data_IF_970452943999
#
_entry.id   IF_970452943999
#
_cell.length_a   1.000
_cell.length_b   1.000
_cell.length_c   1.000
_cell.angle_alpha   90.00
_cell.angle_beta   90.00
_cell.angle_gamma   90.00
#
_symmetry.space_group_name_H-M   'P 1'
#
loop_
_entity.id
_entity.type
_entity.pdbx_description
1 polymer ?
#
# COMPACT_ATOMS: atom_id res chain seq x y z
N UNK A 1 27.70 12.21 -17.88
CA UNK A 1 26.76 11.80 -17.91
C UNK A 1 26.18 12.33 -19.01
N UNK A 2 25.43 11.57 -20.23
CA UNK A 2 24.42 11.76 -20.83
C UNK A 2 23.45 12.19 -20.24
N UNK A 3 22.56 13.06 -20.79
CA UNK A 3 21.27 13.86 -20.22
C UNK A 3 20.04 12.93 -20.41
N UNK A 4 19.35 12.63 -19.40
CA UNK A 4 18.31 11.77 -19.56
C UNK A 4 17.32 12.17 -19.48
N UNK A 5 16.66 13.23 -20.62
CA UNK A 5 15.22 13.86 -20.19
C UNK A 5 14.30 13.25 -19.62
N UNK A 6 13.83 11.84 -20.15
CA UNK A 6 12.63 11.22 -19.46
C UNK A 6 12.82 11.30 -18.07
N UNK A 7 14.36 10.90 -17.91
CA UNK A 7 14.37 10.61 -15.62
C UNK A 7 14.11 12.21 -15.13
N UNK A 8 14.91 13.40 -16.54
CA UNK A 8 15.01 14.32 -15.26
C UNK A 8 14.19 15.10 -15.78
N UNK A 9 12.96 15.19 -16.72
CA UNK A 9 11.04 15.46 -16.75
C UNK A 9 10.18 14.56 -15.49
N UNK A 10 10.91 13.63 -15.15
CA UNK A 10 10.15 12.63 -13.96
C UNK A 10 10.55 13.09 -13.03
N UNK A 11 11.67 13.63 -12.37
CA UNK A 11 12.06 13.85 -11.26
C UNK A 11 11.78 15.28 -10.83
N UNK A 12 11.50 16.10 -12.14
CA UNK A 12 11.24 17.50 -12.59
C UNK A 12 9.51 17.60 -12.03
N UNK A 13 8.80 16.86 -12.49
CA UNK A 13 7.27 17.12 -12.61
C UNK A 13 7.04 16.53 -11.18
N UNK A 14 7.75 15.52 -10.40
CA UNK A 14 7.95 15.00 -9.12
C UNK A 14 8.07 16.40 -8.28
N UNK A 15 9.02 16.86 -8.07
CA UNK A 15 9.65 17.31 -7.74
C UNK A 15 8.37 18.82 -7.56
N UNK A 16 8.53 19.40 -8.58
CA UNK A 16 7.65 20.74 -8.70
C UNK A 16 6.05 20.79 -8.29
N UNK A 17 5.57 19.44 -8.34
CA UNK A 17 3.96 18.80 -7.84
C UNK A 17 4.24 18.84 -6.73
N UNK A 18 5.15 18.18 -6.09
CA UNK A 18 5.20 18.05 -4.12
C UNK A 18 5.11 19.73 -3.66
N UNK A 19 6.69 20.23 -4.06
CA UNK A 19 6.09 21.96 -3.21
C UNK A 19 5.77 22.68 -3.33
N UNK A 20 4.80 22.44 -4.82
CA UNK A 20 3.43 23.35 -5.65
C UNK A 20 2.80 23.22 -4.62
N UNK A 21 2.04 21.91 -4.05
CA UNK A 21 0.84 21.71 -3.29
C UNK A 21 1.15 21.99 -1.65
N UNK A 22 2.70 21.94 -1.79
CA UNK A 22 2.98 22.07 -0.40
C UNK A 22 2.76 24.05 0.14
N UNK A 23 3.13 24.42 -0.69
CA UNK A 23 3.29 25.90 -0.45
C UNK A 23 2.25 26.41 -1.42
N UNK A 24 1.23 25.69 -1.49
CA UNK A 24 0.39 26.48 -2.20
C UNK A 24 0.19 27.42 -3.28
N UNK A 25 0.87 26.79 -3.91
CA UNK A 25 1.61 27.55 -5.38
C UNK A 25 1.00 27.09 -6.80
N UNK A 26 0.47 27.59 -7.39
CA UNK A 26 -0.09 26.95 -8.78
C UNK A 26 0.58 27.10 -9.73
N UNK A 27 1.74 28.28 -9.68
CA UNK A 27 2.73 28.15 -11.12
C UNK A 27 3.12 27.04 -10.65
N UNK A 28 3.96 26.49 -9.57
CA UNK A 28 4.90 25.42 -9.57
C UNK A 28 3.85 23.95 -9.88
N UNK A 29 2.57 24.00 -9.75
CA UNK A 29 1.50 22.94 -10.27
C UNK A 29 1.51 22.32 -11.36
N UNK A 30 1.63 24.19 -12.09
CA UNK A 30 1.36 23.98 -13.75
C UNK A 30 2.71 23.72 -14.11
N UNK A 31 3.57 23.99 -13.96
CA UNK A 31 4.71 23.37 -14.46
C UNK A 31 5.04 22.11 -14.16
N UNK A 32 4.57 21.38 -12.80
CA UNK A 32 4.51 20.01 -12.94
C UNK A 32 3.87 19.33 -13.75
N UNK A 33 2.64 20.00 -14.03
CA UNK A 33 1.84 18.89 -15.04
C UNK A 33 2.53 18.90 -16.67
N UNK A 34 2.90 19.97 -16.94
CA UNK A 34 3.91 20.39 -18.13
C UNK A 34 5.28 19.18 -18.01
N UNK A 35 6.01 19.10 -17.03
CA UNK A 35 7.15 18.15 -16.93
C UNK A 35 6.46 17.08 -17.40
N UNK A 36 5.19 16.52 -16.11
CA UNK A 36 4.52 15.00 -16.50
C UNK A 36 4.20 14.62 -17.82
N UNK A 37 3.58 15.82 -18.45
CA UNK A 37 3.58 15.68 -20.07
C UNK A 37 4.57 15.51 -20.74
N UNK A 38 5.85 16.25 -20.54
CA UNK A 38 7.00 15.56 -21.35
C UNK A 38 7.55 14.38 -21.42
N UNK A 39 7.37 14.15 -19.66
CA UNK A 39 7.93 12.59 -19.07
C UNK A 39 7.53 11.65 -19.53
N UNK A 40 6.17 11.69 -20.13
CA UNK A 40 5.29 10.46 -20.50
C UNK A 40 5.70 10.70 -22.01
N UNK A 41 5.83 11.43 -22.66
CA UNK A 41 5.86 11.31 -24.28
C UNK A 41 7.38 10.30 -24.13
N UNK A 42 8.31 10.91 -23.51
CA UNK A 42 9.63 10.12 -23.55
C UNK A 42 9.44 8.84 -22.99
N UNK A 43 8.91 8.64 -22.29
CA UNK A 43 8.56 7.14 -21.47
C UNK A 43 8.17 6.11 -22.71
N UNK A 44 7.04 6.95 -23.24
CA UNK A 44 6.12 6.28 -24.44
C UNK A 44 7.26 5.81 -25.95
N UNK A 45 7.92 6.65 -26.29
CA UNK A 45 9.39 6.20 -27.09
C UNK A 45 10.57 5.70 -26.11
N UNK A 46 10.77 5.80 -24.92
CA UNK A 46 11.60 4.71 -24.71
C UNK A 46 10.91 3.33 -24.17
N UNK A 47 10.32 3.08 -24.38
CA UNK A 47 9.73 1.76 -23.87
C UNK A 47 9.66 0.89 -25.77
N UNK A 48 9.43 1.97 -26.83
CA UNK A 48 9.44 1.31 -28.16
C UNK A 48 11.08 0.46 -27.94
N UNK A 49 11.72 1.07 -27.49
CA UNK A 49 13.59 0.48 -27.74
C UNK A 49 13.41 -0.78 -26.76
N UNK A 50 14.45 -2.15 -26.74
CA UNK A 50 14.00 -2.71 -25.62
C UNK A 50 15.32 -2.50 -24.73
N UNK A 51 16.23 -1.65 -25.33
CA UNK A 51 17.46 -1.66 -24.24
C UNK A 51 17.13 -0.42 -23.61
N UNK A 52 16.77 0.54 -24.12
CA UNK A 52 16.08 1.86 -23.46
C UNK A 52 15.06 1.40 -22.25
N UNK A 53 14.23 0.95 -22.63
CA UNK A 53 13.21 0.33 -22.58
C UNK A 53 13.31 -0.14 -20.29
N UNK A 54 13.99 -1.47 -20.99
CA UNK A 54 14.79 -2.08 -19.86
C UNK A 54 15.47 -1.59 -19.29
N UNK A 55 15.98 -0.21 -19.28
CA UNK A 55 17.22 0.28 -18.50
C UNK A 55 16.77 1.29 -17.19
N UNK A 56 17.69 0.83 -16.50
CA UNK A 56 17.05 1.23 -14.29
C UNK A 56 16.87 2.77 -14.81
N UNK A 57 16.84 3.34 -15.47
CA UNK A 57 16.51 4.85 -15.55
C UNK A 57 15.25 5.04 -15.97
N UNK A 58 14.50 3.84 -16.94
CA UNK A 58 13.60 4.55 -17.06
C UNK A 58 12.41 3.63 -16.61
N UNK A 59 13.30 2.32 -15.69
CA UNK A 59 12.22 2.09 -14.37
C UNK A 59 12.05 2.88 -13.19
N UNK A 60 13.36 3.85 -13.01
CA UNK A 60 12.89 4.69 -12.23
C UNK A 60 12.18 5.94 -12.76
N UNK A 61 11.86 6.65 -13.41
CA UNK A 61 11.35 7.32 -13.84
C UNK A 61 9.75 7.16 -13.92
N UNK A 62 9.56 6.08 -14.80
CA UNK A 62 8.10 5.07 -14.86
C UNK A 62 7.60 5.15 -12.92
N UNK A 63 8.85 5.03 -11.76
CA UNK A 63 8.12 4.95 -11.01
C UNK A 63 7.78 6.32 -10.08
N UNK A 64 8.95 7.26 -10.19
CA UNK A 64 8.81 8.69 -10.30
C UNK A 64 7.32 9.65 -10.85
N UNK A 65 7.27 8.97 -12.31
CA UNK A 65 5.60 9.01 -12.61
C UNK A 65 4.14 8.95 -11.74
N UNK A 66 4.69 7.32 -11.43
CA UNK A 66 3.61 6.99 -10.38
C UNK A 66 3.22 7.61 -9.16
N UNK A 67 4.54 7.75 -8.42
CA UNK A 67 4.66 8.73 -7.08
C UNK A 67 3.94 9.81 -7.60
N UNK A 68 4.13 10.04 -8.66
CA UNK A 68 3.48 12.37 -9.19
C UNK A 68 2.35 12.17 -9.32
N UNK A 69 1.39 10.86 -9.40
CA UNK A 69 -0.17 10.44 -10.16
C UNK A 69 -0.28 10.05 -8.38
N UNK A 70 -0.17 9.59 -7.94
CA UNK A 70 -0.58 9.33 -5.94
C UNK A 70 -0.57 10.74 -5.47
N UNK A 71 0.30 11.79 -6.34
CA UNK A 71 0.80 13.13 -4.81
C UNK A 71 -0.57 13.60 -5.54
N UNK A 72 -0.07 14.18 -6.63
CA UNK A 72 -1.45 14.94 -7.12
C UNK A 72 -2.60 14.88 -7.37
N UNK A 73 -3.02 13.15 -7.45
CA UNK A 73 -4.06 12.81 -7.53
C UNK A 73 -5.05 12.97 -9.35
N UNK A 74 -3.93 12.69 -9.89
CA UNK A 74 -4.29 13.21 -11.70
C UNK A 74 -6.12 12.81 -11.72
N UNK A 75 -5.61 11.64 -11.73
CA UNK A 75 -7.45 11.21 -11.98
C UNK A 75 -7.18 9.93 -11.38
N UNK A 76 -8.62 9.29 -11.03
CA UNK A 76 -9.11 8.10 -10.00
C UNK A 76 -7.96 6.89 -10.41
N UNK A 77 -7.61 6.07 -11.41
CA UNK A 77 -7.30 5.30 -11.73
C UNK A 77 -5.78 5.26 -12.22
N UNK A 78 -5.56 6.39 -12.34
CA UNK A 78 -3.80 6.47 -13.05
C UNK A 78 -2.94 6.17 -12.77
N UNK A 79 -2.82 6.05 -11.13
CA UNK A 79 -1.83 5.48 -10.26
C UNK A 79 -2.40 4.05 -10.07
N UNK A 80 -3.11 3.20 -10.09
CA UNK A 80 -2.94 1.62 -10.37
C UNK A 80 -2.65 1.36 -11.64
N UNK A 81 -2.70 2.51 -12.88
CA UNK A 81 -2.25 1.95 -14.26
C UNK A 81 -0.93 2.00 -14.39
N UNK A 82 -0.14 2.93 -13.86
CA UNK A 82 0.97 3.30 -13.46
C UNK A 82 1.89 2.65 -13.19
N UNK A 83 1.34 1.71 -11.69
CA UNK A 83 2.06 0.97 -11.36
C UNK A 83 2.12 -0.28 -11.76
N UNK A 84 0.81 -0.19 -12.09
CA UNK A 84 1.10 -1.61 -12.92
C UNK A 84 1.81 -2.65 -13.72
N UNK A 85 2.31 -0.71 -15.04
CA UNK A 85 3.36 -0.74 -15.62
C UNK A 85 4.63 -0.76 -15.26
N UNK A 86 4.79 -0.24 -14.20
CA UNK A 86 6.40 -0.26 -13.42
C UNK A 86 6.14 -1.42 -12.92
N UNK A 87 5.36 -2.06 -12.61
CA UNK A 87 5.38 -3.66 -11.90
C UNK A 87 5.93 -4.41 -12.93
N UNK A 88 4.94 -4.54 -14.25
CA UNK A 88 5.16 -5.27 -15.42
C UNK A 88 6.73 -5.44 -16.22
N UNK A 89 6.94 -3.90 -15.72
CA UNK A 89 8.69 -3.27 -16.59
C UNK A 89 9.52 -4.34 -15.42
N UNK A 90 9.31 -4.32 -14.11
CA UNK A 90 10.34 -4.90 -12.90
C UNK A 90 10.29 -6.11 -13.18
N UNK A 91 9.05 -6.97 -13.09
CA UNK A 91 8.67 -8.40 -13.51
C UNK A 91 9.67 -8.60 -14.71
N UNK A 92 9.66 -8.06 -16.06
CA UNK A 92 10.26 -8.81 -17.34
C UNK A 92 11.85 -8.31 -17.26
N UNK A 93 12.23 -7.63 -16.32
CA UNK A 93 13.46 -7.61 -16.04
C UNK A 93 14.52 -8.31 -15.18
N UNK A 94 13.77 -9.06 -14.37
CA UNK A 94 13.85 -10.32 -13.78
C UNK A 94 14.07 -10.30 -12.41
N UNK A 95 13.96 -11.04 -11.49
CA UNK A 95 14.50 -11.00 -9.41
C UNK A 95 16.10 -10.86 -9.70
N UNK A 96 16.85 -11.57 -10.71
CA UNK A 96 18.03 -11.08 -10.45
C UNK A 96 18.80 -9.62 -10.40
N UNK A 97 18.26 -8.91 -11.64
CA UNK A 97 18.72 -7.47 -11.71
C UNK A 97 18.26 -6.79 -10.66
N UNK A 98 17.38 -7.08 -9.08
CA UNK A 98 17.21 -6.19 -8.86
C UNK A 98 17.53 -7.04 -7.09
N UNK A 99 18.71 -7.74 -6.64
CA UNK A 99 19.24 -8.16 -5.87
C UNK A 99 20.00 -7.28 -5.03
N UNK A 100 21.04 -6.45 -6.19
CA UNK A 100 22.14 -4.96 -5.03
C UNK A 100 21.80 -3.82 -5.81
N UNK A 101 22.53 -2.62 -5.90
CA UNK A 101 22.65 -1.58 -6.12
C UNK A 101 21.29 -0.71 -6.11
N UNK A 102 21.01 -0.12 -7.66
CA UNK A 102 20.19 1.23 -7.77
C UNK A 102 18.71 0.44 -7.88
N UNK A 103 19.05 -1.02 -8.48
CA UNK A 103 17.82 -1.36 -8.65
C UNK A 103 17.03 -2.26 -7.37
N UNK A 104 17.42 -2.70 -6.66
CA UNK A 104 17.26 -3.36 -5.14
C UNK A 104 16.79 -1.64 -4.64
N UNK A 105 17.37 -0.82 -4.19
CA UNK A 105 16.43 0.54 -3.88
C UNK A 105 15.03 0.59 -4.30
N UNK A 106 15.23 0.25 -5.59
CA UNK A 106 13.68 0.72 -6.72
C UNK A 106 12.66 -0.61 -6.20
N UNK A 107 13.30 -1.51 -5.76
CA UNK A 107 12.64 -2.59 -5.90
C UNK A 107 11.82 -2.41 -4.23
N UNK A 108 12.97 -2.45 -3.54
CA UNK A 108 12.41 -1.88 -2.19
C UNK A 108 11.25 -0.69 -1.71
N UNK A 109 11.37 0.17 -2.43
CA UNK A 109 10.75 1.68 -2.34
C UNK A 109 9.26 1.04 -3.19
N UNK A 110 9.13 0.08 -4.10
CA UNK A 110 7.81 0.34 -4.61
C UNK A 110 7.52 -1.07 -4.54
N UNK A 111 7.58 -2.07 -3.72
CA UNK A 111 6.68 -3.42 -3.70
C UNK A 111 5.87 -3.29 -3.37
N UNK A 112 5.67 -2.33 -2.25
CA UNK A 112 4.47 -2.16 -1.43
C UNK A 112 2.79 -1.39 -2.87
N UNK A 113 3.81 -0.91 -3.44
CA UNK A 113 2.85 0.08 -4.36
C UNK A 113 1.93 -1.36 -5.48
N UNK A 114 2.91 -1.97 -5.75
CA UNK A 114 3.10 -3.17 -7.12
C UNK A 114 2.04 -4.14 -6.14
N UNK A 115 2.17 -4.33 -4.84
CA UNK A 115 0.88 -5.54 -4.14
C UNK A 115 -0.17 -4.59 -4.06
N UNK A 116 -0.43 -3.07 -3.44
CA UNK A 116 -1.64 -2.13 -3.28
C UNK A 116 -2.42 -2.58 -4.97
N UNK A 117 -1.80 -2.20 -5.87
CA UNK A 117 -2.37 -2.25 -7.50
C UNK A 117 -2.72 -3.71 -7.47
N UNK A 118 -2.05 -4.48 -7.11
CA UNK A 118 -2.45 -6.00 -7.37
C UNK A 118 -3.94 -6.44 -6.75
N UNK A 119 -3.49 -5.84 -5.17
CA UNK A 119 -5.12 -5.91 -4.90
C UNK A 119 -5.99 -5.34 -5.67
N UNK A 120 -5.71 -4.07 -5.63
CA UNK A 120 -6.84 -3.17 -6.84
C UNK A 120 -7.40 -3.68 -7.96
N UNK A 121 -5.85 -4.63 -8.43
CA UNK A 121 -6.96 -4.94 -9.68
C UNK A 121 -7.34 -6.48 -9.58
N UNK A 122 -7.68 -6.79 -8.70
CA UNK A 122 -7.49 -8.37 -7.92
C UNK A 122 -6.96 -9.18 -9.30
N UNK A 123 -6.07 -9.20 -9.15
CA UNK A 123 -5.01 -9.97 -9.86
C UNK A 123 -3.65 -10.46 -8.84
N UNK A 124 -3.44 -12.11 -9.08
CA UNK A 124 -1.85 -12.35 -8.58
C UNK A 124 -1.45 -11.36 -8.39
N UNK A 125 -0.20 -11.63 -7.81
CA UNK A 125 0.80 -10.29 -7.27
C UNK A 125 2.30 -11.29 -7.86
N UNK A 126 2.58 -10.70 -8.48
CA UNK A 126 4.20 -11.89 -9.44
C UNK A 126 5.42 -12.07 -8.47
N UNK A 127 5.03 -10.82 -7.44
CA UNK A 127 6.05 -10.24 -6.18
C UNK A 127 5.68 -11.54 -5.16
N UNK A 128 4.83 -12.94 -5.30
CA UNK A 128 4.23 -13.84 -4.53
C UNK A 128 5.18 -14.76 -4.49
N UNK A 129 6.11 -14.71 -5.83
CA UNK A 129 6.60 -16.09 -6.00
C UNK A 129 8.49 -16.49 -5.81
N UNK A 130 8.28 -17.49 -5.74
CA UNK A 130 9.80 -18.09 -5.18
C UNK A 130 11.05 -16.91 -5.52
N UNK A 131 11.37 -16.70 -6.77
CA UNK A 131 12.47 -15.74 -7.43
C UNK A 131 11.90 -14.58 -6.67
N UNK A 132 10.87 -13.51 -6.84
CA UNK A 132 10.98 -12.53 -6.15
C UNK A 132 11.08 -12.47 -4.26
N UNK A 133 10.55 -13.80 -3.96
CA UNK A 133 10.62 -13.55 -2.15
C UNK A 133 12.09 -13.66 -1.86
N UNK A 134 12.91 -14.68 -2.62
CA UNK A 134 14.26 -14.62 -2.21
C UNK A 134 15.17 -12.69 -2.53
N UNK A 135 14.86 -12.29 -3.26
CA UNK A 135 15.42 -10.91 -3.18
C UNK A 135 16.11 -10.51 -2.29
N UNK A 136 15.48 -10.85 -1.37
CA UNK A 136 16.19 -10.04 -0.21
C UNK A 136 17.13 -10.84 0.53
N UNK A 137 17.65 -11.81 0.23
CA UNK A 137 19.08 -12.50 0.54
C UNK A 137 20.36 -12.69 -0.04
N UNK A 138 20.72 -11.05 -0.48
CA UNK A 138 21.64 -10.71 -1.47
C UNK A 138 22.45 -9.59 -1.56
N UNK A 139 22.99 -9.10 -0.71
CA UNK A 139 23.87 -8.07 -0.53
C UNK A 139 24.38 -7.81 1.17
N UNK A 140 25.82 -7.55 1.53
CA UNK A 140 26.69 -7.19 2.85
C UNK A 140 26.43 -5.79 3.11
N UNK A 141 25.20 -5.85 3.17
CA UNK A 141 24.21 -4.26 3.95
C UNK A 141 24.35 -4.45 5.36
N UNK A 142 24.54 -3.58 6.48
CA UNK A 142 24.91 -3.63 7.69
C UNK A 142 23.08 -3.63 8.14
N UNK A 143 22.20 -3.36 6.97
CA UNK A 143 20.42 -3.05 7.76
C UNK A 143 20.18 -4.54 7.81
N UNK A 144 20.93 -5.21 7.17
CA UNK A 144 20.24 -6.94 6.63
C UNK A 144 19.95 -7.79 8.67
N UNK A 145 20.97 -6.98 9.38
CA UNK A 145 20.96 -7.72 11.05
C UNK A 145 19.58 -7.15 11.71
N UNK A 146 18.95 -5.68 11.26
CA UNK A 146 18.26 -5.05 11.91
C UNK A 146 16.74 -5.70 12.06
N UNK A 147 16.41 -6.21 13.35
CA UNK A 147 14.85 -6.62 13.15
C UNK A 147 13.54 -5.89 12.58
N UNK A 148 14.06 -4.94 12.45
CA UNK A 148 12.86 -3.82 11.17
C UNK A 148 13.00 -4.24 10.00
N UNK A 149 14.30 -3.93 9.43
CA UNK A 149 14.74 -4.52 7.90
C UNK A 149 13.80 -6.45 7.90
N UNK A 150 14.14 -6.88 9.20
CA UNK A 150 13.58 -8.69 8.51
C UNK A 150 12.07 -8.49 8.79
N UNK A 151 11.94 -7.91 9.62
CA UNK A 151 10.07 -8.21 9.38
C UNK A 151 8.93 -7.24 9.01
N UNK A 152 10.44 -6.07 8.24
CA UNK A 152 9.60 -5.31 7.14
C UNK A 152 9.82 -6.45 6.10
N UNK A 153 10.60 -7.16 5.60
CA UNK A 153 10.42 -7.85 4.74
C UNK A 153 9.83 -9.24 4.76
N UNK A 154 9.43 -9.90 5.76
CA UNK A 154 8.25 -10.81 6.20
C UNK A 154 6.90 -10.18 5.94
N UNK A 155 6.50 -9.10 6.48
CA UNK A 155 5.44 -8.40 6.09
C UNK A 155 5.28 -8.76 4.36
N UNK A 156 6.07 -7.55 4.14
CA UNK A 156 6.44 -7.51 2.17
C UNK A 156 5.76 -8.87 1.61
N UNK A 157 6.23 -9.69 2.39
CA UNK A 157 5.91 -11.54 1.56
C UNK A 157 4.72 -11.46 1.79
N UNK A 158 4.19 -11.76 3.47
CA UNK A 158 3.25 -11.84 3.23
C UNK A 158 1.55 -11.52 2.93
N UNK A 159 2.14 -9.87 2.46
CA UNK A 159 1.45 -9.09 1.74
C UNK A 159 1.39 -8.89 0.54
N UNK A 160 2.20 -9.84 -0.10
CA UNK A 160 2.16 -9.87 -1.82
C UNK A 160 1.42 -11.35 -1.87
N UNK A 161 1.25 -12.08 -0.73
CA UNK A 161 0.00 -13.01 -1.01
C UNK A 161 -1.10 -12.95 -0.63
N UNK A 162 -1.17 -11.65 0.13
CA UNK A 162 -3.08 -11.49 -0.61
C UNK A 162 -4.02 -11.22 -1.68
N UNK A 163 -3.50 -10.89 -2.42
CA UNK A 163 -3.66 -10.67 -3.79
C UNK A 163 -4.66 -11.93 -4.16
N UNK A 164 -3.65 -12.69 -4.23
CA UNK A 164 -3.91 -14.76 -4.69
C UNK A 164 -4.99 -15.55 -3.69
N UNK A 165 -4.97 -15.31 -2.32
CA UNK A 165 -5.75 -15.93 -1.60
C UNK A 165 -7.33 -15.07 -1.45
N UNK A 166 -7.30 -13.60 -1.45
CA UNK A 166 -8.13 -13.50 -1.73
C UNK A 166 -9.41 -13.50 -3.18
N UNK A 167 -8.38 -13.60 -3.89
CA UNK A 167 -9.08 -14.12 -5.12
C UNK A 167 -9.68 -15.70 -5.05
N UNK A 168 -8.66 -16.65 -4.58
CA UNK A 168 -9.37 -17.54 -4.05
C UNK A 168 -10.57 -18.04 -2.95
N UNK A 169 -10.81 -16.97 -1.76
CA UNK A 169 -11.78 -16.20 -0.91
C UNK A 169 -12.92 -16.49 -2.02
N UNK A 170 -12.62 -15.25 -2.86
CA UNK A 170 -13.63 -14.68 -3.45
C UNK A 170 -14.31 -15.65 -4.17
N UNK A 171 -13.38 -16.46 -5.40
CA UNK A 171 -13.72 -17.73 -6.26
C UNK A 171 -15.06 -18.79 -5.11
N UNK A 172 -14.35 -18.86 -4.10
CA UNK A 172 -15.07 -20.26 -3.34
C UNK A 172 -16.29 -19.33 -2.90
N UNK A 173 -16.74 -17.84 -2.86
CA UNK A 173 -18.07 -17.84 -2.10
C UNK A 173 -19.10 -17.51 -3.48
N UNK A 174 -18.67 -18.01 -4.59
CA UNK A 174 -19.36 -18.02 -6.01
C UNK A 174 -20.66 -19.79 -5.32
N UNK A 175 -21.70 -19.93 -5.80
CA UNK A 175 -22.73 -20.80 -5.84
C UNK A 175 -22.42 -22.00 -6.74
N UNK A 176 -21.85 -22.09 -7.67
CA UNK A 176 -21.13 -23.66 -8.05
C UNK A 176 -19.86 -23.90 -7.44
N UNK A 177 -19.14 -23.08 -6.31
CA UNK A 177 -18.09 -23.59 -5.45
C UNK A 177 -18.49 -24.93 -5.05
N UNK A 178 -17.70 -26.00 -5.58
CA UNK A 178 -18.14 -27.63 -4.48
C UNK A 178 -16.63 -27.41 -2.41
N UNK A 179 -17.59 -28.15 -1.83
CA UNK A 179 -17.31 -27.73 -0.83
C UNK A 179 -15.97 -27.58 -0.20
N UNK A 180 -15.11 -28.99 -1.00
CA UNK A 180 -14.10 -29.01 -1.20
C UNK A 180 -13.34 -27.72 -1.75
N UNK A 181 -13.31 -26.90 -2.88
CA UNK A 181 -12.92 -25.97 -2.49
C UNK A 181 -12.98 -24.61 -2.15
N UNK A 182 -14.50 -24.66 -1.23
CA UNK A 182 -14.58 -23.91 -0.43
C UNK A 182 -13.92 -23.98 1.28
N UNK A 183 -13.50 -25.68 1.68
CA UNK A 183 -12.58 -25.76 2.79
C UNK A 183 -11.36 -25.37 2.36
N UNK A 184 -10.96 -25.56 1.38
CA UNK A 184 -9.52 -25.79 1.21
C UNK A 184 -9.03 -24.04 0.92
N UNK A 185 -10.11 -23.34 0.52
CA UNK A 185 -9.98 -21.57 0.31
C UNK A 185 -9.78 -20.57 1.80
N UNK A 186 -10.80 -21.59 2.51
CA UNK A 186 -10.96 -21.19 4.00
C UNK A 186 -9.61 -21.18 4.80
N UNK A 187 -8.97 -22.63 4.65
CA UNK A 187 -7.82 -23.10 5.19
C UNK A 187 -6.50 -22.19 4.76
N UNK A 188 -6.40 -21.96 3.51
CA UNK A 188 -5.56 -21.28 3.08
C UNK A 188 -5.52 -19.77 3.61
N UNK A 189 -6.61 -19.05 3.77
CA UNK A 189 -7.13 -18.00 4.15
C UNK A 189 -6.55 -17.54 5.77
N UNK A 190 -7.49 -18.99 6.18
CA UNK A 190 -6.91 -18.90 7.71
C UNK A 190 -5.35 -19.22 8.15
N UNK A 191 -4.59 -19.85 7.19
CA UNK A 191 -3.14 -19.91 7.21
C UNK A 191 -2.21 -18.61 7.23
N UNK A 192 -2.82 -18.05 5.91
CA UNK A 192 -2.21 -16.45 6.41
C UNK A 192 -2.52 -15.49 6.95
N UNK A 193 -3.49 -15.58 7.70
CA UNK A 193 -4.20 -14.68 8.47
C UNK A 193 -3.30 -15.05 9.90
N UNK A 194 -3.12 -16.33 10.41
CA UNK A 194 -2.53 -16.73 11.52
C UNK A 194 -0.90 -16.22 11.34
N UNK A 195 -0.67 -16.50 10.60
CA UNK A 195 1.35 -16.03 9.69
C UNK A 195 1.32 -14.07 9.93
N UNK A 196 0.26 -13.71 9.67
CA UNK A 196 -0.38 -12.10 10.07
C UNK A 196 -0.32 -11.84 11.50
N UNK A 197 -0.89 -12.50 12.42
CA UNK A 197 -1.03 -12.36 13.72
C UNK A 197 0.16 -12.53 14.45
N UNK A 198 0.83 -13.91 13.80
CA UNK A 198 2.54 -14.40 14.54
C UNK A 198 3.54 -12.91 14.28
N UNK A 199 3.53 -12.64 13.14
CA UNK A 199 3.81 -11.20 12.77
C UNK A 199 3.54 -10.31 13.63
N UNK A 200 2.55 -9.91 13.38
CA UNK A 200 2.09 -8.76 15.01
C UNK A 200 2.36 -8.77 15.87
N UNK A 201 2.41 -9.50 17.05
CA UNK A 201 2.65 -10.25 18.05
C UNK A 201 4.26 -10.12 17.75
N UNK A 202 4.95 -10.45 17.10
CA UNK A 202 6.26 -10.48 17.10
C UNK A 202 6.75 -9.18 17.17
N UNK A 203 5.58 -8.28 16.11
CA UNK A 203 6.25 -6.49 15.67
C UNK A 203 6.07 -6.03 16.83
N UNK A 204 5.12 -5.65 17.48
CA UNK A 204 4.81 -5.46 18.71
C UNK A 204 5.58 -5.81 19.86
N UNK A 205 5.79 -6.90 19.83
CA UNK A 205 7.07 -6.80 20.64
C UNK A 205 8.06 -6.23 20.78
N UNK A 206 8.98 -6.77 19.17
CA UNK A 206 9.84 -5.94 19.01
C UNK A 206 9.66 -3.69 19.12
N UNK A 207 8.87 -3.33 18.63
CA UNK A 207 8.45 -2.18 19.47
C UNK A 207 7.19 -1.73 19.32
N UNK A 208 7.11 -2.16 20.95
CA UNK A 208 6.10 -1.67 21.58
C UNK A 208 5.78 -0.10 21.55
N UNK A 209 6.55 0.62 21.54
CA UNK A 209 5.54 2.02 21.14
C UNK A 209 4.82 2.11 20.15
N UNK A 210 5.16 1.74 19.53
CA UNK A 210 4.28 1.75 18.08
C UNK A 210 2.63 1.13 17.57
N UNK A 211 1.94 0.64 18.95
CA UNK A 211 1.04 -0.19 19.14
C UNK A 211 0.12 1.52 19.98
N UNK A 212 -1.18 1.93 19.21
CA UNK A 212 -2.25 2.73 19.40
C UNK A 212 -2.79 2.09 20.78
N UNK A 213 -2.50 2.62 21.61
CA UNK A 213 -3.10 2.72 23.23
C UNK A 213 -4.76 2.79 22.98
N UNK A 214 -5.47 1.55 23.32
CA UNK A 214 -6.88 1.64 23.46
C UNK A 214 -7.56 1.85 25.06
N UNK A 215 -6.40 1.82 25.75
CA UNK A 215 -7.00 2.02 27.23
C UNK A 215 -7.74 3.99 27.44
N UNK A 216 -9.02 3.50 27.87
CA UNK A 216 -9.69 5.04 28.15
C UNK A 216 -10.14 6.30 27.13
N UNK A 217 -10.32 5.82 25.83
CA UNK A 217 -10.30 6.65 24.48
C UNK A 217 -12.11 6.46 24.15
N UNK A 218 -12.74 7.05 24.62
CA UNK A 218 -13.87 6.83 23.88
C UNK A 218 -14.09 7.44 22.36
N UNK A 219 -14.72 6.67 21.28
CA UNK A 219 -15.19 6.70 20.00
C UNK A 219 -15.51 8.24 19.81
N UNK A 220 -14.98 9.15 19.62
CA UNK A 220 -15.93 10.34 19.10
C UNK A 220 -14.62 11.82 19.70
N UNK A 221 -13.82 11.48 20.66
CA UNK A 221 -12.80 12.50 21.34
C UNK A 221 -12.14 13.17 20.15
N UNK A 222 -11.19 14.27 20.62
CA UNK A 222 -10.45 14.56 19.75
C UNK A 222 -8.53 13.38 19.76
N UNK A 223 -8.33 12.70 19.07
CA UNK A 223 -8.00 11.74 19.51
C UNK A 223 -6.63 11.58 19.43
N UNK A 224 -5.46 12.86 19.73
CA UNK A 224 -4.59 13.85 20.14
C UNK A 224 -3.14 13.26 20.59
N UNK A 225 -3.78 12.35 21.66
CA UNK A 225 -2.59 11.93 22.85
C UNK A 225 -1.82 11.04 23.04
N UNK A 226 -1.82 10.24 22.18
CA UNK A 226 -1.38 8.43 22.35
C UNK A 226 0.06 8.64 21.14
N UNK A 227 0.07 9.20 20.69
CA UNK A 227 1.24 9.06 19.71
C UNK A 227 1.92 10.50 19.68
N UNK A 228 2.15 10.75 20.50
CA UNK A 228 2.73 12.78 20.69
C UNK A 228 4.26 12.04 20.71
N UNK A 229 5.34 11.23 20.03
CA UNK A 229 6.49 11.34 19.62
C UNK A 229 6.02 11.88 17.86
N UNK A 230 6.45 12.69 17.71
CA UNK A 230 6.80 13.00 16.31
C UNK A 230 8.68 12.68 15.70
N UNK A 231 8.64 11.59 15.84
CA UNK A 231 9.88 10.62 15.62
C UNK A 231 9.55 9.91 14.14
N UNK A 232 10.34 10.29 13.27
CA UNK A 232 10.15 9.97 11.81
C UNK A 232 10.06 8.44 11.71
N UNK A 233 10.74 7.57 12.84
CA UNK A 233 10.70 6.02 13.03
C UNK A 233 9.61 6.06 13.05
N UNK A 234 8.41 5.61 14.00
CA UNK A 234 7.14 6.04 14.31
C UNK A 234 6.60 5.37 13.42
N UNK A 235 6.57 6.33 12.39
CA UNK A 235 5.64 6.90 11.20
C UNK A 235 5.40 5.43 10.14
N UNK A 236 6.73 4.72 9.65
CA UNK A 236 6.78 4.22 8.86
C UNK A 236 6.12 2.54 9.61
N UNK A 237 6.56 2.38 10.99
CA UNK A 237 5.93 0.99 11.67
C UNK A 237 4.61 1.44 11.73
N UNK A 238 4.19 2.29 12.35
CA UNK A 238 3.04 2.75 12.21
C UNK A 238 1.44 2.33 11.12
N UNK A 239 2.76 2.86 10.01
CA UNK A 239 2.53 2.39 8.23
C UNK A 239 1.93 0.34 8.71
N UNK A 240 2.91 0.33 8.33
CA UNK A 240 2.87 -1.95 8.45
C UNK A 240 1.91 -2.04 9.62
N UNK A 241 1.67 -1.17 10.45
CA UNK A 241 0.72 -1.95 11.03
C UNK A 241 -0.70 -1.49 11.08
N UNK A 242 -1.09 -0.59 10.31
CA UNK A 242 -2.12 -0.37 9.18
C UNK A 242 -2.51 -0.83 8.63
N UNK A 243 -1.81 -1.56 7.73
CA UNK A 243 -1.46 -2.51 6.39
C UNK A 243 -1.94 -3.61 6.98
N UNK A 244 -1.59 -4.34 8.51
CA UNK A 244 -1.51 -5.48 8.99
C UNK A 244 -3.00 -5.74 9.70
N UNK A 245 -3.24 -4.53 10.00
CA UNK A 245 -4.82 -4.56 9.93
C UNK A 245 -5.64 -4.64 9.54
N UNK A 246 -5.50 -3.79 7.89
CA UNK A 246 -6.69 -4.20 6.87
C UNK A 246 -6.50 -5.34 6.37
N UNK A 247 -5.18 -6.08 6.01
CA UNK A 247 -5.52 -7.23 5.33
C UNK A 247 -5.51 -8.42 6.64
N UNK A 248 -6.04 -8.43 7.72
CA UNK A 248 -6.85 -9.27 8.89
C UNK A 248 -7.97 -8.55 8.80
N UNK A 249 -8.46 -7.73 8.24
CA UNK A 249 -10.03 -7.21 8.28
C UNK A 249 -10.24 -8.30 7.54
N UNK A 250 -9.33 -7.68 6.38
CA UNK A 250 -10.03 -8.36 4.26
C UNK A 250 -10.31 -10.07 4.86
N UNK A 251 -8.81 -10.63 5.26
CA UNK A 251 -9.06 -12.11 5.52
C UNK A 251 -10.21 -12.50 6.53
N UNK A 252 -10.30 -12.19 7.95
CA UNK A 252 -11.71 -12.27 8.73
C UNK A 252 -12.90 -11.98 7.58
N UNK A 253 -13.12 -11.17 7.16
CA UNK A 253 -14.16 -10.61 6.63
C UNK A 253 -14.66 -11.79 5.26
N UNK A 254 -13.51 -11.82 4.52
CA UNK A 254 -13.80 -13.04 3.32
C UNK A 254 -14.08 -14.84 4.47
N UNK A 255 -13.13 -14.93 4.91
CA UNK A 255 -13.70 -16.19 6.31
C UNK A 255 -14.78 -16.46 6.06
N UNK A 256 -15.16 -14.95 7.14
CA UNK A 256 -16.66 -15.15 7.92
C UNK A 256 -17.56 -15.41 6.79
N UNK A 257 -17.47 -14.81 5.51
CA UNK A 257 -18.65 -15.40 4.67
C UNK A 257 -18.52 -17.09 4.20
N UNK A 258 -17.18 -17.36 4.15
CA UNK A 258 -17.26 -18.86 3.92
C UNK A 258 -17.88 -20.08 4.49
N UNK A 259 -17.49 -19.32 6.12
CA UNK A 259 -17.60 -20.53 7.34
C UNK A 259 -18.49 -19.98 8.79
N UNK A 260 -18.76 -20.47 9.76
CA UNK A 260 -19.51 -19.95 10.84
C UNK A 260 -18.05 -19.25 12.02
N UNK A 261 -17.40 -18.52 11.15
CA UNK A 261 -16.23 -17.85 12.23
C UNK A 261 -16.74 -16.81 12.78
N UNK A 262 -17.13 -16.43 14.16
CA UNK A 262 -17.42 -15.18 14.55
C UNK A 262 -15.74 -13.99 14.84
N UNK A 263 -15.80 -13.12 13.55
CA UNK A 263 -14.59 -12.37 13.35
C UNK A 263 -15.29 -10.66 14.09
N UNK A 264 -16.71 -10.73 14.53
CA UNK A 264 -17.08 -9.25 14.55
C UNK A 264 -16.36 -8.46 15.68
N UNK A 265 -16.00 -9.33 16.94
CA UNK A 265 -15.29 -8.54 17.88
C UNK A 265 -13.89 -8.11 17.46
N UNK A 266 -12.85 -9.18 16.75
CA UNK A 266 -11.46 -8.93 16.34
C UNK A 266 -11.59 -8.21 15.26
N UNK A 267 -12.49 -7.88 14.26
CA UNK A 267 -12.33 -6.56 13.34
C UNK A 267 -12.71 -5.27 14.01
N UNK A 268 -13.75 -5.12 15.30
CA UNK A 268 -14.01 -4.35 15.83
C UNK A 268 -13.33 -3.54 16.37
N UNK A 269 -12.21 -4.16 17.15
CA UNK A 269 -10.94 -3.63 17.63
C UNK A 269 -9.93 -3.77 16.68
N UNK A 270 -9.49 -4.35 15.36
CA UNK A 270 -8.52 -3.98 14.85
C UNK A 270 -8.87 -2.38 14.02
N UNK A 271 -10.45 -2.18 13.42
CA UNK A 271 -10.73 -0.91 13.10
C UNK A 271 -10.84 0.36 14.11
N UNK A 272 -11.04 0.08 15.30
CA UNK A 272 -10.47 0.86 16.12
C UNK A 272 -8.85 1.56 16.33
N UNK A 273 -8.36 0.02 16.53
CA UNK A 273 -6.96 0.39 16.38
C UNK A 273 -6.41 1.32 14.75
N UNK A 274 -6.48 0.92 13.76
CA UNK A 274 -6.10 1.80 12.44
C UNK A 274 -7.37 2.75 12.57
N UNK A 275 -8.21 3.37 13.35
CA UNK A 275 -9.09 4.79 13.45
C UNK A 275 -7.89 5.43 14.35
N UNK A 276 -7.47 5.25 15.53
CA UNK A 276 -6.52 6.03 16.21
C UNK A 276 -5.29 6.13 15.60
N UNK A 277 -4.55 5.49 14.60
CA UNK A 277 -3.78 5.35 14.10
C UNK A 277 -3.72 6.07 12.85
N UNK A 278 -4.78 6.70 12.97
CA UNK A 278 -5.40 8.03 11.57
C UNK A 278 -4.42 9.47 12.45
N UNK A 279 -5.12 9.80 13.10
CA UNK A 279 -4.33 11.17 14.04
C UNK A 279 -3.34 10.83 14.33
N UNK A 280 -2.39 10.21 14.03
CA UNK A 280 -0.64 10.02 14.20
C UNK A 280 -0.87 10.35 13.15
N UNK A 281 -0.32 9.63 11.79
CA UNK A 281 -0.49 9.41 10.64
C UNK A 281 -0.89 10.80 9.85
N UNK A 282 -1.77 11.19 9.89
CA UNK A 282 -1.83 12.50 9.51
C UNK A 282 -1.57 13.41 9.76
N UNK A 283 -0.39 13.45 11.34
CA UNK A 283 0.10 14.75 11.62
C UNK A 283 1.58 14.89 11.28
N UNK A 284 2.31 13.91 10.11
CA UNK A 284 3.13 13.26 9.77
C UNK A 284 3.10 14.04 7.98
N UNK A 285 2.55 14.53 7.43
CA UNK A 285 2.58 14.82 6.32
C UNK A 285 2.20 13.94 5.40
N UNK A 286 2.63 13.88 4.10
CA UNK A 286 2.47 12.91 2.86
C UNK A 286 2.46 11.99 3.28
N UNK A 287 3.90 11.58 4.08
CA UNK A 287 4.33 10.34 4.62
C UNK A 287 3.01 9.29 5.03
N UNK A 288 2.40 10.14 5.82
CA UNK A 288 1.35 8.95 6.96
C UNK A 288 0.01 9.01 5.72
N UNK A 289 -0.05 9.99 4.94
CA UNK A 289 -1.39 10.02 3.78
C UNK A 289 -1.32 8.16 2.78
N UNK A 290 0.09 8.25 2.70
CA UNK A 290 -0.12 7.12 1.93
C UNK A 290 0.00 5.90 2.40
N UNK A 291 0.36 5.75 3.70
CA UNK A 291 0.09 4.82 5.33
C UNK A 291 -1.40 4.30 5.10
N UNK A 292 -2.12 5.51 5.20
CA UNK A 292 -3.14 5.02 5.27
C UNK A 292 -3.83 4.68 4.11
N UNK A 293 -3.53 4.97 2.93
CA UNK A 293 -4.44 4.98 1.31
C UNK A 293 -4.69 3.79 1.08
N UNK A 294 -3.92 2.65 1.92
CA UNK A 294 -4.43 1.19 1.38
C UNK A 294 -5.47 0.73 2.46
N UNK A 295 -5.17 1.08 3.85
CA UNK A 295 -5.98 0.51 5.30
C UNK A 295 -7.27 1.04 5.28
N UNK A 296 -7.27 2.49 5.47
CA UNK A 296 -8.82 2.93 5.44
C UNK A 296 -9.61 2.73 4.18
N UNK A 297 -9.79 2.42 3.30
CA UNK A 297 -10.74 2.14 2.28
C UNK A 297 -11.30 0.47 2.54
N UNK A 298 -10.15 -0.24 3.19
CA UNK A 298 -10.24 -1.62 3.59
C UNK A 298 -11.36 -1.53 4.55
N UNK A 299 -10.83 -0.76 5.59
CA UNK A 299 -11.55 -0.52 7.12
C UNK A 299 -13.01 0.05 7.00
N UNK A 300 -13.65 1.30 5.96
CA UNK A 300 -14.60 1.60 5.53
C UNK A 300 -15.37 0.91 4.66
N UNK A 301 -14.95 -0.35 3.79
CA UNK A 301 -16.16 -0.78 2.58
C UNK A 301 -16.52 -1.95 3.74
N UNK A 302 -15.99 -2.26 4.73
CA UNK A 302 -16.44 -3.15 5.74
C UNK A 302 -16.97 -2.99 7.32
N UNK A 303 -17.23 -1.32 7.62
CA UNK A 303 -17.57 -1.30 8.41
C UNK A 303 -19.50 -1.18 8.30
N UNK A 304 -19.92 -1.98 8.79
CA UNK A 304 -21.52 -1.17 8.64
C UNK A 304 -22.02 -0.12 10.18
N UNK A 305 -22.73 0.87 9.51
CA UNK A 305 -23.87 1.88 9.75
C UNK A 305 -23.48 2.57 10.86
N UNK A 306 -23.13 2.07 12.56
CA UNK A 306 -23.10 2.90 13.46
C UNK A 306 -21.68 3.58 13.69
N UNK A 307 -20.52 3.23 13.06
CA UNK A 307 -18.90 3.63 12.99
C UNK A 307 -19.01 4.71 11.65
N UNK A 308 -19.74 4.19 10.61
CA UNK A 308 -19.68 5.34 9.39
C UNK A 308 -19.86 6.60 9.21
N UNK A 309 -20.61 7.41 10.38
CA UNK A 309 -20.31 9.00 10.73
C UNK A 309 -18.89 9.15 10.94
N UNK A 310 -17.89 8.44 12.04
CA UNK A 310 -16.63 8.89 12.81
C UNK A 310 -15.59 8.49 11.66
N UNK A 311 -15.92 7.40 10.73
CA UNK A 311 -14.77 6.83 9.89
C UNK A 311 -14.70 7.97 8.44
N UNK A 312 -16.18 8.16 8.14
CA UNK A 312 -16.10 9.35 7.16
C UNK A 312 -15.70 10.91 7.62
N UNK A 313 -15.70 11.27 8.51
CA UNK A 313 -15.27 12.42 9.15
C UNK A 313 -13.87 12.16 9.61
N UNK A 314 -13.16 11.17 9.68
CA UNK A 314 -11.71 11.08 9.58
C UNK A 314 -10.81 10.77 8.47
N UNK A 315 -11.40 10.39 7.60
CA UNK A 315 -11.43 10.01 6.25
C UNK A 315 -11.87 12.06 5.42
N UNK A 316 -12.49 12.47 6.22
CA UNK A 316 -12.70 14.35 5.76
C UNK A 316 -11.10 15.04 6.10
N UNK A 317 -10.72 14.49 7.55
CA UNK A 317 -9.91 15.15 8.23
C UNK A 317 -8.33 14.35 7.35
N UNK A 318 -8.36 13.29 6.90
CA UNK A 318 -7.45 12.89 6.05
C UNK A 318 -7.38 13.02 4.50
N UNK A 319 -8.34 13.68 4.07
CA UNK A 319 -9.21 14.02 3.01
C UNK A 319 -8.42 15.44 2.36
N UNK A 320 -8.58 16.03 3.57
CA UNK A 320 -8.27 17.30 3.87
C UNK A 320 -6.97 17.75 4.00
N UNK A 321 -6.08 16.28 4.76
CA UNK A 321 -4.38 16.26 4.58
C UNK A 321 -4.23 15.83 3.14
N UNK A 322 -4.52 16.23 2.24
CA UNK A 322 -3.51 16.33 1.08
C UNK A 322 -3.05 15.42 0.27
N UNK A 323 -3.67 14.12 1.17
CA UNK A 323 -2.82 12.55 0.23
C UNK A 323 -4.25 11.47 0.15
N UNK A 324 -5.28 11.74 -0.11
CA UNK A 324 -6.37 10.65 -0.07
C UNK A 324 -7.37 11.40 -0.42
N UNK A 325 -7.32 11.35 -1.86
CA UNK A 325 -8.94 11.81 -2.83
C UNK A 325 -10.36 11.57 -2.70
N UNK A 326 -11.21 11.51 -2.65
CA UNK A 326 -12.61 10.19 -2.23
C UNK A 326 -12.74 10.04 -3.61
N UNK A 327 -12.00 10.17 -4.65
CA UNK A 327 -12.17 9.64 -6.43
C UNK A 327 -11.53 7.76 -5.59
N UNK A 328 -10.29 8.23 -4.94
CA UNK A 328 -9.44 6.82 -3.98
C UNK A 328 -10.44 6.06 -3.36
N UNK A 329 -11.28 6.89 -2.11
CA UNK A 329 -12.08 6.14 -0.93
C UNK A 329 -12.98 5.46 -2.31
N UNK A 330 -13.87 6.03 -2.88
CA UNK A 330 -14.96 5.72 -3.93
C UNK A 330 -14.25 4.16 -4.67
N UNK A 331 -13.27 4.75 -5.25
CA UNK A 331 -12.66 3.13 -5.85
C UNK A 331 -12.80 1.88 -5.13
N UNK A 332 -11.63 2.26 -4.04
CA UNK A 332 -11.21 1.01 -2.84
C UNK A 332 -13.00 0.55 -2.73
N UNK A 333 -13.80 1.69 -1.90
CA UNK A 333 -15.00 0.98 -2.02
C UNK A 333 -15.64 0.43 -3.40
N UNK A 334 -15.85 0.97 -4.67
CA UNK A 334 -16.19 -0.16 -5.63
C UNK A 334 -15.73 -1.45 -5.38
N UNK A 335 -14.55 -1.73 -5.29
CA UNK A 335 -13.23 -3.23 -5.01
C UNK A 335 -14.00 -4.01 -4.94
N UNK A 336 -14.07 -3.25 -3.29
CA UNK A 336 -14.80 -3.79 -1.95
C UNK A 336 -16.10 -4.36 -1.88
N UNK A 337 -17.04 -3.28 -2.63
CA UNK A 337 -18.70 -3.91 -3.59
C UNK A 337 -18.67 -4.52 -4.12
N UNK A 338 -17.43 -4.88 -5.28
CA UNK A 338 -18.08 -5.44 -6.06
C UNK A 338 -18.37 -6.75 -6.30
N UNK A 339 -17.62 -7.52 -5.04
CA UNK A 339 -18.07 -8.75 -4.93
C UNK A 339 -18.13 -8.99 -3.19
N UNK A 340 -19.50 -8.23 -2.89
CA UNK A 340 -20.45 -8.85 -1.67
C UNK A 340 -21.19 -9.64 -1.92
#
# INVERSE_FOLDING_TARGET
MAKNHLLDYSAQCLALGFFGRETGNTVLEQHSREAYSKALRYLSRAIEDVEVGLSSETLCATMLLGFYEIYMHTERLSWVTHAGGAGRLMQIRGALRHKDGFDYIMFLGFRGIIIAEAVASGRPCFLDSEDWRGVVAGSENYLASSDTFRLHNEFSNLFASIPTIEIRLITATRKDSSTFSRASAVLDGASLRDDFRTWHLEFTSAFPTCEPSTEGHNIGEDHTTALNRSDPETVWMSAWLCACYACLIMLNTRISLLGDVDVIVENSELIAKLCIAVGHCSRVGNSGGQCLAFALPVALSLCKDELNGWIQESLVCVGGLRGVSEAQISMLQSFVKVKL
#
